data_IF_504137919216
#
_entry.id   IF_504137919216
#
_cell.length_a   1.000
_cell.length_b   1.000
_cell.length_c   1.000
_cell.angle_alpha   90.00
_cell.angle_beta   90.00
_cell.angle_gamma   90.00
#
_symmetry.space_group_name_H-M   'P 1'
#
loop_
_entity.id
_entity.type
_entity.pdbx_description
1 polymer ?
#
# COMPACT_ATOMS: atom_id res chain seq x y z
N UNK A 1 32.79 35.97 -3.76
CA UNK A 1 32.05 35.80 -4.44
C UNK A 1 31.18 34.23 -4.96
N UNK A 2 32.40 33.38 -5.96
CA UNK A 2 32.34 32.25 -6.21
C UNK A 2 31.88 31.14 -5.03
N UNK A 3 32.63 30.91 -3.69
CA UNK A 3 32.64 30.23 -3.00
C UNK A 3 31.08 29.95 -2.04
N UNK A 4 30.34 31.12 -2.23
CA UNK A 4 28.81 31.21 -1.59
C UNK A 4 28.34 30.82 -2.34
N UNK A 5 28.24 30.90 -3.84
CA UNK A 5 27.04 30.49 -5.11
C UNK A 5 27.66 28.54 -4.92
N UNK A 6 28.98 29.05 -5.28
CA UNK A 6 29.10 27.20 -5.06
C UNK A 6 28.16 26.36 -3.94
N UNK A 7 29.01 26.71 -2.83
CA UNK A 7 28.07 26.54 -1.32
C UNK A 7 26.38 26.43 -1.20
N UNK A 8 25.82 27.42 -2.16
CA UNK A 8 24.13 27.19 -1.91
C UNK A 8 23.64 26.48 -3.18
N UNK A 9 24.83 25.86 -4.29
CA UNK A 9 24.57 24.99 -5.73
C UNK A 9 24.62 23.52 -4.57
N UNK A 10 25.45 23.31 -4.34
CA UNK A 10 25.66 21.93 -3.14
C UNK A 10 24.82 21.80 -2.67
N UNK A 11 24.15 22.43 -1.43
CA UNK A 11 22.98 22.88 -0.60
C UNK A 11 21.59 22.64 -1.24
N UNK A 12 21.87 23.13 -2.48
CA UNK A 12 19.90 23.04 -3.36
C UNK A 12 20.16 21.27 -3.79
N UNK A 13 21.18 21.11 -4.46
CA UNK A 13 21.02 19.57 -4.98
C UNK A 13 21.39 18.61 -3.85
N UNK A 14 21.60 18.59 -2.17
CA UNK A 14 21.47 17.72 -1.79
C UNK A 14 20.42 17.79 -1.06
N UNK A 15 19.31 18.98 -1.18
CA UNK A 15 18.15 18.84 -0.86
C UNK A 15 17.01 17.79 -1.73
N UNK A 16 17.81 17.86 -2.91
CA UNK A 16 16.37 17.23 -3.90
C UNK A 16 15.78 15.89 -3.51
N UNK A 17 16.73 15.27 -3.12
CA UNK A 17 16.46 13.90 -3.19
C UNK A 17 15.60 14.02 -1.14
N UNK A 18 15.04 15.04 -0.63
CA UNK A 18 14.60 14.59 0.57
C UNK A 18 12.90 15.46 -0.25
N UNK A 19 12.99 15.91 -1.36
CA UNK A 19 11.43 15.95 -2.03
C UNK A 19 11.31 15.09 -2.38
N UNK A 20 11.51 13.60 -2.71
CA UNK A 20 11.30 12.94 -3.36
C UNK A 20 10.29 11.87 -2.79
N UNK A 21 8.89 12.63 -2.67
CA UNK A 21 7.72 11.91 -2.28
C UNK A 21 8.03 10.29 -2.57
N UNK A 22 7.49 9.16 -2.00
CA UNK A 22 6.96 7.89 -2.30
C UNK A 22 6.19 8.12 -3.55
N UNK A 23 6.81 7.63 -4.69
CA UNK A 23 5.92 8.00 -6.16
C UNK A 23 5.23 6.64 -5.96
N UNK A 24 3.68 7.58 -6.17
CA UNK A 24 2.70 6.22 -5.87
C UNK A 24 2.68 5.61 -7.19
N UNK A 25 3.12 4.33 -7.54
CA UNK A 25 2.76 3.51 -8.31
C UNK A 25 1.68 2.80 -8.49
N UNK A 26 0.46 3.64 -9.26
CA UNK A 26 -0.61 3.42 -9.81
C UNK A 26 -0.13 1.97 -10.35
N UNK A 27 0.73 1.43 -11.00
CA UNK A 27 0.61 0.13 -11.78
C UNK A 27 0.32 -0.92 -10.63
N UNK A 28 1.30 -0.83 -9.43
CA UNK A 28 1.00 -1.33 -8.28
C UNK A 28 -0.38 -1.28 -7.31
N UNK A 29 -0.98 -0.42 -7.51
CA UNK A 29 -2.41 -0.08 -6.90
C UNK A 29 -3.21 -1.05 -7.46
N UNK A 30 -2.84 -0.67 -9.53
CA UNK A 30 -3.86 -2.00 -9.91
C UNK A 30 -3.90 -3.07 -9.71
N UNK A 31 -2.48 -3.80 -9.58
CA UNK A 31 -2.35 -5.12 -10.14
C UNK A 31 -2.84 -5.55 -8.02
N UNK A 32 -2.62 -4.55 -7.27
CA UNK A 32 -2.98 -5.37 -5.95
C UNK A 32 -4.71 -5.45 -5.93
N UNK A 33 -5.22 -4.41 -6.10
CA UNK A 33 -6.68 -4.92 -6.54
C UNK A 33 -7.40 -5.90 -7.59
N UNK A 34 -6.61 -6.05 -8.63
CA UNK A 34 -7.12 -7.42 -9.48
C UNK A 34 -6.69 -8.74 -8.57
N UNK A 35 -5.36 -8.79 -7.89
CA UNK A 35 -5.47 -9.76 -7.03
C UNK A 35 -6.19 -9.98 -6.09
N UNK A 36 -6.41 -8.74 -5.06
CA UNK A 36 -7.50 -8.60 -4.01
C UNK A 36 -9.33 -9.34 -4.21
N UNK A 37 -9.74 -8.77 -5.83
CA UNK A 37 -10.64 -9.05 -6.03
C UNK A 37 -10.68 -10.62 -6.82
N UNK A 38 -9.85 -10.79 -6.92
CA UNK A 38 -9.69 -12.59 -7.63
C UNK A 38 -9.31 -13.88 -6.11
N UNK A 39 -9.10 -13.01 -4.82
CA UNK A 39 -8.65 -13.24 -4.02
C UNK A 39 -9.51 -13.62 -2.66
N UNK A 40 -10.49 -12.82 -2.85
CA UNK A 40 -11.00 -11.67 -1.86
C UNK A 40 -12.30 -12.79 -0.75
N UNK A 41 -12.49 -13.91 -2.09
CA UNK A 41 -13.31 -14.76 -0.80
C UNK A 41 -12.27 -15.69 0.15
N UNK A 42 -10.95 -15.59 -0.21
CA UNK A 42 -9.91 -16.69 0.57
C UNK A 42 -9.45 -15.19 1.78
N UNK A 43 -9.43 -14.13 1.04
CA UNK A 43 -8.69 -13.62 2.21
C UNK A 43 -10.19 -12.73 3.82
N UNK A 44 -11.33 -12.80 3.15
CA UNK A 44 -11.86 -12.28 4.32
C UNK A 44 -12.90 -13.84 4.82
N UNK A 45 -11.88 -14.84 4.66
CA UNK A 45 -12.92 -15.94 5.11
C UNK A 45 -14.28 -16.42 4.37
N UNK A 46 -14.16 -17.21 3.14
CA UNK A 46 -15.54 -17.37 2.80
C UNK A 46 -15.84 -19.35 3.23
N UNK A 47 -17.42 -19.20 2.96
CA UNK A 47 -17.64 -20.84 2.77
C UNK A 47 -17.47 -21.42 1.41
N UNK A 48 -16.97 -22.54 1.07
CA UNK A 48 -17.00 -22.87 -0.28
C UNK A 48 -18.86 -23.39 -0.34
N UNK A 49 -18.60 -23.69 -1.78
CA UNK A 49 -20.54 -23.68 -2.06
C UNK A 49 -20.88 -24.79 -1.55
N UNK A 50 -22.03 -25.06 -0.80
CA UNK A 50 -22.62 -25.68 0.09
C UNK A 50 -22.19 -26.02 0.77
N UNK A 51 -21.12 -25.30 1.47
CA UNK A 51 -20.41 -25.10 3.31
C UNK A 51 -21.69 -24.69 4.01
N UNK A 52 -22.22 -25.20 5.00
CA UNK A 52 -23.33 -24.46 5.80
C UNK A 52 -21.99 -24.23 6.77
N UNK A 53 -22.29 -22.41 7.39
CA UNK A 53 -21.35 -21.93 8.08
C UNK A 53 -22.07 -21.72 9.38
N UNK A 54 -21.16 -22.55 10.28
CA UNK A 54 -21.35 -21.69 11.67
C UNK A 54 -21.19 -20.46 12.33
N UNK A 55 -22.27 -19.50 12.40
CA UNK A 55 -22.18 -18.71 12.74
C UNK A 55 -22.33 -18.82 14.53
N UNK A 56 -21.61 -17.38 14.82
CA UNK A 56 -21.51 -17.54 16.75
C UNK A 56 -22.81 -17.63 16.76
N UNK A 57 -23.08 -18.87 17.27
CA UNK A 57 -24.19 -19.27 18.38
C UNK A 57 -24.00 -18.48 19.55
N UNK A 58 -25.51 -18.19 20.58
CA UNK A 58 -25.35 -18.06 21.53
C UNK A 58 -25.05 -19.12 23.01
N UNK A 59 -24.46 -18.73 23.97
CA UNK A 59 -24.10 -19.54 24.29
C UNK A 59 -25.11 -20.40 25.37
N UNK A 60 -25.77 -21.48 25.53
CA UNK A 60 -26.84 -22.19 26.13
C UNK A 60 -26.46 -21.74 28.19
N UNK A 61 -27.04 -21.08 28.25
CA UNK A 61 -26.78 -20.43 30.05
C UNK A 61 -27.99 -21.48 30.91
#
# INVERSE_FOLDING_TARGET
MNRFVCGIAFLALAAAPARAETRYDRNLEKAVMDIVAGKIGDIRGGFSYKQVPQLVGLPDT
#
